data_IF_390583814639
#
_entry.id   IF_390583814639
#
_cell.length_a   1.000
_cell.length_b   1.000
_cell.length_c   1.000
_cell.angle_alpha   90.00
_cell.angle_beta   90.00
_cell.angle_gamma   90.00
#
_symmetry.space_group_name_H-M   'P 1'
#
loop_
_entity.id
_entity.type
_entity.pdbx_description
1 polymer ?
#
# COMPACT_ATOMS: atom_id res chain seq x y z
N UNK A 1 -54.04 42.15 13.96
CA UNK A 1 -54.47 41.25 14.55
C UNK A 1 -54.02 39.94 13.79
N UNK A 2 -53.30 39.23 14.34
CA UNK A 2 -53.02 37.83 13.43
C UNK A 2 -53.22 37.67 12.15
N UNK A 3 -51.92 37.20 11.53
CA UNK A 3 -51.41 36.33 10.72
C UNK A 3 -51.52 35.08 10.93
N UNK A 4 -52.34 34.14 10.79
CA UNK A 4 -52.13 32.72 10.92
C UNK A 4 -51.27 32.28 9.65
N UNK A 5 -50.32 31.35 10.36
CA UNK A 5 -49.07 30.39 9.76
C UNK A 5 -49.79 28.88 9.48
N UNK A 6 -49.40 28.69 8.05
CA UNK A 6 -49.43 27.62 7.75
C UNK A 6 -48.09 27.15 7.40
N UNK A 7 -47.49 25.52 7.91
CA UNK A 7 -46.54 25.22 8.22
C UNK A 7 -47.38 23.84 7.59
N UNK A 8 -46.56 23.75 6.05
CA UNK A 8 -46.21 22.46 5.16
C UNK A 8 -45.55 21.72 6.10
N UNK A 9 -45.91 20.58 6.44
CA UNK A 9 -44.87 19.64 7.08
C UNK A 9 -44.72 18.98 6.06
N UNK A 10 -43.60 18.77 5.34
CA UNK A 10 -43.00 18.04 4.57
C UNK A 10 -41.92 16.36 5.25
N UNK A 11 -43.20 15.12 5.15
CA UNK A 11 -42.26 14.03 5.65
C UNK A 11 -41.21 13.79 4.89
N UNK A 12 -40.01 14.18 4.93
CA UNK A 12 -39.37 13.25 3.55
C UNK A 12 -38.97 12.06 4.80
N UNK A 13 -39.52 11.18 3.87
CA UNK A 13 -38.60 9.39 4.72
C UNK A 13 -37.28 9.08 4.38
N UNK A 14 -36.64 9.77 5.26
CA UNK A 14 -35.08 9.18 5.41
C UNK A 14 -35.14 7.86 5.19
N UNK A 15 -34.78 7.03 3.77
CA UNK A 15 -34.46 6.05 3.82
C UNK A 15 -32.67 5.69 4.12
N UNK A 16 -32.56 5.03 4.75
CA UNK A 16 -31.08 4.54 5.82
C UNK A 16 -30.20 3.90 4.50
N UNK A 17 -29.56 5.12 3.56
CA UNK A 17 -28.29 4.89 2.51
C UNK A 17 -27.19 3.91 2.96
N UNK A 18 -27.06 2.56 3.11
CA UNK A 18 -26.33 1.57 3.50
C UNK A 18 -25.47 2.03 2.51
N UNK A 19 -24.39 2.90 3.22
CA UNK A 19 -23.23 2.72 2.50
C UNK A 19 -22.25 1.47 2.88
N UNK A 20 -21.71 0.62 1.31
CA UNK A 20 -21.10 -0.22 1.95
C UNK A 20 -20.19 0.16 2.04
N UNK A 21 -19.07 -0.25 3.26
CA UNK A 21 -17.59 0.61 3.45
C UNK A 21 -16.88 -0.51 2.88
N UNK A 22 -16.36 0.02 1.68
CA UNK A 22 -15.23 -0.77 0.84
C UNK A 22 -14.11 -0.87 1.85
N UNK A 23 -13.76 -2.11 2.36
CA UNK A 23 -12.72 -2.33 2.60
C UNK A 23 -11.48 -1.87 2.32
N UNK A 24 -11.16 -0.33 2.40
CA UNK A 24 -9.68 -0.36 1.52
C UNK A 24 -8.54 -0.46 2.67
N UNK A 25 -7.74 -1.41 2.62
CA UNK A 25 -6.37 -2.10 3.63
C UNK A 25 -5.94 -0.41 3.07
N UNK A 26 -5.96 0.03 4.60
CA UNK A 26 -4.81 1.13 4.93
C UNK A 26 -3.35 1.35 4.98
N UNK A 27 -2.75 1.23 4.05
CA UNK A 27 -1.60 1.37 3.49
C UNK A 27 -1.00 2.74 4.75
N UNK A 28 -0.61 2.23 5.58
CA UNK A 28 0.73 3.10 6.61
C UNK A 28 1.74 3.54 5.62
N UNK A 29 2.06 4.97 5.69
CA UNK A 29 3.03 5.45 5.15
C UNK A 29 4.26 5.55 6.43
N UNK A 30 5.61 5.94 6.00
CA UNK A 30 6.38 6.22 6.86
C UNK A 30 6.18 6.20 8.33
N UNK A 31 5.70 7.59 8.26
CA UNK A 31 5.45 8.42 9.55
C UNK A 31 4.45 7.30 10.84
N UNK A 32 3.19 6.88 10.10
CA UNK A 32 2.35 6.06 10.59
C UNK A 32 3.03 4.88 11.01
N UNK A 33 3.98 3.82 10.28
CA UNK A 33 4.85 2.94 10.79
C UNK A 33 5.91 3.08 11.53
N UNK A 34 6.41 4.36 11.84
CA UNK A 34 7.25 4.70 13.30
C UNK A 34 6.07 4.64 14.20
N UNK A 35 5.07 5.47 14.21
CA UNK A 35 4.31 5.64 15.11
C UNK A 35 3.69 3.92 16.03
N UNK A 36 3.84 3.13 14.96
CA UNK A 36 3.01 2.04 15.35
C UNK A 36 4.31 1.28 16.31
N UNK A 37 5.36 1.62 15.64
CA UNK A 37 6.75 0.89 16.37
C UNK A 37 7.00 1.70 17.68
N UNK A 38 6.51 2.75 17.89
CA UNK A 38 6.92 3.94 18.69
C UNK A 38 7.31 3.91 20.64
N UNK A 39 5.99 2.59 20.83
CA UNK A 39 5.82 2.51 22.43
C UNK A 39 7.46 1.54 22.87
N UNK A 40 8.76 1.45 22.32
CA UNK A 40 9.92 1.06 22.10
C UNK A 40 10.77 2.24 22.16
N UNK A 41 12.45 2.27 22.89
CA UNK A 41 13.62 2.87 22.81
C UNK A 41 14.07 2.61 21.04
N UNK A 42 14.83 3.52 20.60
CA UNK A 42 15.11 3.53 19.66
C UNK A 42 15.37 2.37 19.33
N UNK A 43 16.54 1.06 19.94
CA UNK A 43 16.82 0.04 19.32
C UNK A 43 15.54 -0.87 19.06
N UNK A 44 14.69 -1.12 20.16
CA UNK A 44 12.92 -1.32 19.92
C UNK A 44 12.11 -1.10 18.59
N UNK A 45 12.21 0.45 18.10
CA UNK A 45 11.62 0.96 17.26
C UNK A 45 12.12 0.31 16.16
N UNK A 46 13.75 -0.03 15.76
CA UNK A 46 13.96 -0.26 14.58
C UNK A 46 13.75 -2.03 14.50
N UNK A 47 14.40 -2.82 15.56
CA UNK A 47 13.29 -4.24 15.68
C UNK A 47 12.16 -4.09 14.78
N UNK A 48 11.59 -3.52 15.34
CA UNK A 48 10.05 -3.41 15.64
C UNK A 48 9.35 -3.27 13.55
N UNK A 49 10.82 -2.14 13.21
CA UNK A 49 10.64 -1.98 12.00
C UNK A 49 11.31 -2.79 11.10
N UNK A 50 12.20 -3.79 11.64
CA UNK A 50 13.03 -4.71 10.77
C UNK A 50 12.03 -5.64 10.62
N UNK A 51 11.33 -6.41 11.74
CA UNK A 51 10.74 -7.48 11.55
C UNK A 51 9.47 -6.82 10.25
N UNK A 52 8.69 -5.35 10.22
CA UNK A 52 7.58 -5.01 9.48
C UNK A 52 8.40 -4.95 7.69
N UNK A 53 9.49 -4.49 8.08
CA UNK A 53 10.31 -4.64 6.62
C UNK A 53 10.55 -5.91 5.85
N UNK A 54 10.63 -7.04 6.21
CA UNK A 54 10.39 -8.77 6.51
C UNK A 54 9.30 -9.23 5.80
N UNK A 55 8.19 -8.44 6.53
CA UNK A 55 6.98 -9.23 6.48
C UNK A 55 6.79 -8.86 5.22
N UNK A 56 6.29 -6.88 4.82
CA UNK A 56 6.49 -6.30 3.71
C UNK A 56 6.83 -7.52 2.36
N UNK A 57 8.34 -7.50 2.58
CA UNK A 57 9.15 -8.14 1.47
C UNK A 57 8.18 -9.36 0.89
N UNK A 58 8.19 -10.08 2.22
CA UNK A 58 7.56 -11.76 1.83
C UNK A 58 6.33 -11.39 1.26
N UNK A 59 5.74 -9.90 1.68
CA UNK A 59 4.33 -10.76 0.87
C UNK A 59 4.40 -9.52 -0.51
N UNK A 60 5.40 -9.10 -1.06
CA UNK A 60 5.83 -8.37 -2.08
C UNK A 60 6.10 -9.31 -3.05
N UNK A 61 7.11 -10.54 -2.47
CA UNK A 61 7.51 -11.49 -3.43
C UNK A 61 6.26 -12.78 -3.41
N UNK A 62 5.26 -12.79 -2.84
CA UNK A 62 4.56 -13.60 -2.80
C UNK A 62 3.21 -13.07 -3.65
N UNK A 63 3.20 -12.14 -3.65
CA UNK A 63 1.84 -10.71 -4.48
C UNK A 63 2.85 -10.88 -5.72
N UNK A 64 4.03 -10.74 -6.31
CA UNK A 64 4.73 -10.80 -7.73
C UNK A 64 4.80 -12.11 -8.35
N UNK A 65 4.69 -13.20 -7.39
CA UNK A 65 4.76 -14.61 -7.73
C UNK A 65 3.35 -14.60 -8.36
N UNK A 66 2.33 -14.25 -7.45
CA UNK A 66 1.26 -14.36 -7.60
C UNK A 66 0.42 -13.59 -8.73
N UNK A 67 0.44 -12.60 -9.75
CA UNK A 67 0.63 -11.60 -10.51
C UNK A 67 1.21 -13.26 -11.80
N UNK A 68 2.63 -13.26 -11.86
CA UNK A 68 3.04 -14.44 -13.42
C UNK A 68 1.95 -15.39 -13.03
N UNK A 69 1.53 -15.71 -11.92
CA UNK A 69 0.97 -16.93 -12.43
C UNK A 69 -0.90 -16.27 -12.78
N UNK A 70 -1.08 -15.64 -12.07
CA UNK A 70 -2.29 -14.86 -12.95
C UNK A 70 -2.57 -14.97 -14.68
N UNK A 71 -1.29 -13.74 -14.49
CA UNK A 71 -0.89 -13.53 -16.43
C UNK A 71 -1.04 -15.21 -17.54
N UNK A 72 -0.49 -15.91 -16.72
CA UNK A 72 -0.87 -17.91 -16.62
C UNK A 72 -1.71 -18.16 -17.76
N UNK A 73 -2.77 -17.46 -16.98
CA UNK A 73 -4.08 -17.76 -16.56
C UNK A 73 -5.24 -16.60 -17.59
N UNK A 74 -4.58 -15.62 -17.77
CA UNK A 74 -5.34 -14.57 -18.33
C UNK A 74 -5.75 -15.12 -19.88
N UNK A 75 -6.79 -14.30 -20.11
CA UNK A 75 -7.95 -14.90 -21.41
C UNK A 75 -7.08 -14.70 -22.72
N UNK A 76 -6.40 -13.85 -22.91
CA UNK A 76 -5.23 -13.47 -23.55
C UNK A 76 -4.21 -14.25 -24.44
N UNK A 77 -3.93 -13.52 -26.00
CA UNK A 77 -3.60 -14.29 -27.31
C UNK A 77 -2.30 -14.59 -26.33
N UNK A 78 -1.37 -16.08 -26.38
CA UNK A 78 -0.12 -16.02 -25.79
C UNK A 78 0.86 -15.17 -25.86
N UNK A 79 1.41 -14.09 -27.36
CA UNK A 79 2.28 -13.42 -27.73
C UNK A 79 1.75 -12.42 -26.16
N UNK A 80 0.89 -11.70 -25.94
CA UNK A 80 0.36 -10.73 -24.93
C UNK A 80 0.56 -10.84 -23.16
N UNK A 81 0.74 -12.41 -23.00
CA UNK A 81 1.19 -12.61 -21.95
C UNK A 81 2.38 -12.94 -21.71
N UNK A 82 2.84 -13.43 -22.76
CA UNK A 82 4.81 -13.57 -22.65
C UNK A 82 5.25 -12.48 -22.37
N UNK A 83 4.95 -11.57 -22.97
CA UNK A 83 4.82 -9.52 -23.30
C UNK A 83 4.69 -9.26 -21.72
N UNK A 84 3.43 -9.37 -21.10
CA UNK A 84 3.25 -8.94 -20.03
C UNK A 84 4.04 -8.97 -18.90
N UNK A 85 4.38 -10.46 -18.64
CA UNK A 85 4.96 -11.23 -17.67
C UNK A 85 6.46 -10.90 -17.84
N UNK A 86 7.21 -10.71 -18.97
CA UNK A 86 8.61 -9.90 -19.65
C UNK A 86 8.47 -8.47 -19.05
N UNK A 87 7.89 -7.73 -18.72
CA UNK A 87 7.72 -6.46 -18.27
C UNK A 87 7.26 -6.19 -17.19
N UNK A 88 6.17 -7.33 -16.39
CA UNK A 88 6.50 -7.19 -15.29
C UNK A 88 7.74 -7.65 -14.69
N UNK A 89 8.19 -8.90 -15.04
CA UNK A 89 10.17 -9.42 -14.19
C UNK A 89 10.49 -7.82 -14.51
N UNK A 90 10.72 -6.73 -15.27
CA UNK A 90 11.82 -5.67 -15.65
C UNK A 90 11.05 -4.82 -14.24
N UNK A 91 9.52 -4.13 -14.95
CA UNK A 91 9.03 -3.89 -13.65
C UNK A 91 9.21 -4.03 -11.74
N UNK A 92 9.54 -5.27 -11.54
CA UNK A 92 9.83 -5.59 -10.21
C UNK A 92 11.45 -5.14 -10.47
N UNK A 93 12.39 -5.62 -11.04
CA UNK A 93 13.61 -5.10 -10.52
C UNK A 93 13.82 -3.47 -10.65
N UNK A 94 13.58 -3.14 -11.54
CA UNK A 94 13.07 -1.13 -11.19
C UNK A 94 12.77 -0.71 -10.19
N UNK A 95 11.87 -1.59 -9.68
CA UNK A 95 11.02 -1.14 -8.43
C UNK A 95 12.19 -1.49 -7.27
N UNK A 96 12.75 -2.31 -6.86
CA UNK A 96 13.60 -2.77 -6.32
C UNK A 96 14.71 -1.52 -6.19
N UNK A 97 15.47 -1.35 -7.03
CA UNK A 97 16.37 -0.22 -7.66
C UNK A 97 15.57 0.77 -6.76
N UNK A 98 14.43 1.62 -7.46
CA UNK A 98 13.59 2.64 -7.10
C UNK A 98 13.88 2.85 -5.72
N UNK A 99 13.12 1.74 -5.09
CA UNK A 99 12.90 1.85 -3.47
C UNK A 99 14.36 1.74 -2.66
N UNK A 100 15.43 1.21 -2.83
CA UNK A 100 16.18 1.56 -2.41
C UNK A 100 16.93 2.93 -2.43
N UNK A 101 16.84 2.92 -3.67
CA UNK A 101 17.99 4.76 -4.20
C UNK A 101 16.40 5.67 -3.12
N UNK A 102 15.58 5.96 -3.52
CA UNK A 102 14.61 6.30 -2.58
C UNK A 102 14.38 6.63 -1.15
N UNK A 103 14.75 5.11 -0.36
CA UNK A 103 14.76 4.98 1.32
C UNK A 103 15.96 5.48 1.12
N UNK A 104 17.29 5.44 0.58
CA UNK A 104 18.39 6.29 0.82
C UNK A 104 17.94 7.16 0.93
N UNK A 105 17.14 8.04 -0.04
CA UNK A 105 17.53 10.09 -0.34
C UNK A 105 16.38 10.02 1.23
N UNK A 106 15.51 9.19 1.29
CA UNK A 106 14.64 9.61 2.62
C UNK A 106 15.16 9.33 3.68
N UNK A 107 16.42 8.60 4.15
CA UNK A 107 17.03 8.60 5.70
C UNK A 107 18.20 9.63 5.72
N UNK A 108 18.44 10.19 4.13
CA UNK A 108 19.45 10.97 4.28
C UNK A 108 19.11 12.88 4.80
N UNK A 109 17.93 12.82 4.56
CA UNK A 109 17.31 14.01 5.13
C UNK A 109 16.96 14.09 6.82
N UNK A 110 17.56 13.27 7.01
CA UNK A 110 17.97 12.55 8.74
C UNK A 110 19.36 13.37 9.41
N UNK A 111 20.19 13.72 8.16
CA UNK A 111 21.31 14.56 8.64
C UNK A 111 22.00 13.82 9.57
N UNK A 112 22.59 14.61 10.12
CA UNK A 112 23.97 14.17 11.33
C UNK A 112 22.87 13.45 12.56
N UNK A 113 21.65 12.66 12.02
CA UNK A 113 21.39 11.77 13.35
C UNK A 113 21.87 10.47 13.48
N UNK A 114 22.18 10.64 15.07
CA UNK A 114 22.69 9.48 15.60
C UNK A 114 22.03 8.43 16.00
N UNK A 115 22.77 7.13 16.45
CA UNK A 115 22.31 6.12 16.34
C UNK A 115 21.30 5.21 15.44
N UNK A 116 20.19 4.86 15.91
CA UNK A 116 18.96 4.04 15.29
C UNK A 116 18.50 4.72 13.69
N UNK A 117 18.81 6.40 14.47
CA UNK A 117 17.22 7.22 13.64
C UNK A 117 17.57 7.06 11.70
N UNK A 118 18.56 7.19 11.95
CA UNK A 118 18.34 6.94 10.04
C UNK A 118 17.58 5.73 9.44
N UNK A 119 18.62 4.18 10.09
CA UNK A 119 17.95 2.97 10.03
C UNK A 119 16.57 2.81 10.41
N UNK A 120 15.64 3.42 11.43
CA UNK A 120 14.76 4.09 11.68
C UNK A 120 13.58 4.23 10.19
N UNK A 121 14.20 4.93 10.16
CA UNK A 121 13.87 5.90 8.46
C UNK A 121 13.59 5.07 7.40
N UNK A 122 14.79 4.72 7.09
CA UNK A 122 15.06 3.55 5.93
C UNK A 122 13.98 2.60 5.89
N UNK A 123 14.10 1.80 6.86
CA UNK A 123 12.99 0.74 7.31
C UNK A 123 11.86 0.73 7.57
N UNK A 124 11.19 1.98 7.98
CA UNK A 124 9.51 2.64 7.50
C UNK A 124 9.21 2.75 5.77
N UNK A 125 10.34 3.64 5.56
CA UNK A 125 9.97 4.02 4.32
C UNK A 125 9.76 2.75 3.09
N UNK A 126 11.19 1.66 3.06
CA UNK A 126 11.22 0.56 2.39
C UNK A 126 9.37 -0.42 2.95
N UNK A 127 9.27 -0.98 4.14
CA UNK A 127 7.98 -0.89 4.63
C UNK A 127 6.54 -0.55 3.75
N UNK A 128 6.43 0.98 3.80
CA UNK A 128 5.80 1.69 3.03
C UNK A 128 5.76 1.33 1.54
N UNK A 129 6.92 1.70 0.78
CA UNK A 129 6.80 1.24 -0.59
C UNK A 129 6.50 -0.39 -0.81
N UNK A 130 6.79 -1.10 -0.23
CA UNK A 130 6.61 -2.55 -0.62
C UNK A 130 5.42 -2.48 -0.30
N UNK A 131 4.61 -2.54 0.70
CA UNK A 131 3.04 -2.12 1.26
C UNK A 131 1.86 -1.59 -0.15
N UNK A 132 2.75 -0.34 -0.39
CA UNK A 132 2.25 0.24 -1.59
C UNK A 132 2.25 -0.58 -2.92
N UNK A 133 3.14 -1.37 -3.15
CA UNK A 133 3.62 -1.68 -4.24
C UNK A 133 2.74 -3.40 -4.45
N UNK A 134 3.09 -4.05 -3.32
CA UNK A 134 1.97 -4.93 -3.19
C UNK A 134 0.51 -4.98 -3.41
N UNK A 135 -0.06 -3.41 -2.97
CA UNK A 135 -1.78 -3.44 -3.23
C UNK A 135 -1.65 -3.29 -4.99
N UNK A 136 -0.55 -1.88 -5.36
CA UNK A 136 -0.78 -1.49 -6.60
C UNK A 136 -0.81 -3.05 -7.83
N UNK A 137 0.20 -4.24 -7.38
CA UNK A 137 0.18 -5.21 -8.19
C UNK A 137 -1.24 -6.14 -7.99
N UNK A 138 -1.83 -6.41 -6.65
CA UNK A 138 -3.17 -6.81 -6.58
C UNK A 138 -4.16 -6.27 -7.32
N UNK A 139 -4.09 -4.86 -7.26
CA UNK A 139 -5.33 -3.95 -7.93
C UNK A 139 -4.97 -4.26 -9.77
N UNK A 140 -3.84 -4.27 -10.37
CA UNK A 140 -3.36 -4.30 -11.76
C UNK A 140 -3.97 -5.64 -12.18
N UNK A 141 -3.95 -7.06 -11.23
CA UNK A 141 -4.06 -8.34 -11.82
C UNK A 141 -5.72 -8.60 -11.04
N UNK A 142 -6.64 -7.75 -10.38
CA UNK A 142 -7.68 -8.17 -10.09
C UNK A 142 -8.52 -8.03 -11.90
N UNK A 143 -8.40 -6.76 -12.43
CA UNK A 143 -9.05 -7.00 -13.33
C UNK A 143 -9.17 -7.33 -14.56
N UNK A 144 -8.31 -8.55 -14.80
CA UNK A 144 -7.57 -9.63 -15.74
C UNK A 144 -8.80 -10.68 -15.75
N UNK A 145 -9.54 -10.67 -16.77
CA UNK A 145 -10.20 -11.82 -17.98
C UNK A 145 -9.83 -12.90 -17.64
N UNK A 146 -10.05 -14.27 -16.73
CA UNK A 146 -9.16 -15.41 -16.92
C UNK A 146 -9.91 -16.19 -17.33
N UNK A 147 -9.16 -17.20 -18.48
CA UNK A 147 -9.50 -18.41 -18.98
C UNK A 147 -10.17 -19.51 -17.90
#
# INVERSE_FOLDING_TARGET
MNCIKFIGLCLVALLPVTTFAVSTTVILDERALREKCSAFSQAGMRECLEKEAVKSQKALQKTEKKALNTLSKWGEKPKYISLAKANLIAANQDFARYRDTQCKFASSLGGGAAGNALEIQRLACVTELNNRRTNQLRNAISDLHLK
#
